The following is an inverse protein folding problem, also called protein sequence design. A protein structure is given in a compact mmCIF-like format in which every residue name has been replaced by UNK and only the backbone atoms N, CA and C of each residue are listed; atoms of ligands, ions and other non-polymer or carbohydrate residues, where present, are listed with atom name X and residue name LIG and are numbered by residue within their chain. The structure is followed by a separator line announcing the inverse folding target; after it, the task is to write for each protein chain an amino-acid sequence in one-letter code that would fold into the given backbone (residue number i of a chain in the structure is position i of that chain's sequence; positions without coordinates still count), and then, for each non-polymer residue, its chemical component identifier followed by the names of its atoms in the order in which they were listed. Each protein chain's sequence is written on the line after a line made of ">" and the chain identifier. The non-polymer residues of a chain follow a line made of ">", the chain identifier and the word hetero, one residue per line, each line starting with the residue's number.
data_IF_620189394223
#
_entry.id   IF_620189394223
#
_cell.length_a   1.000
_cell.length_b   1.000
_cell.length_c   1.000
_cell.angle_alpha   90.00
_cell.angle_beta   90.00
_cell.angle_gamma   90.00
#
_symmetry.space_group_name_H-M   'P 1'
#
loop_
_entity.id
_entity.type
_entity.pdbx_description
1 polymer ?
#
# COMPACT_ATOMS: atom_id res chain seq x y z
N UNK A 1 -14.85 20.55 -37.14
CA UNK A 1 -16.22 19.32 -37.25
C UNK A 1 -15.59 18.71 -38.29
N UNK A 2 -15.45 18.76 -39.70
CA UNK A 2 -15.07 17.99 -40.91
C UNK A 2 -13.73 16.99 -40.99
N UNK A 3 -12.47 17.38 -40.09
CA UNK A 3 -11.25 16.20 -40.45
C UNK A 3 -11.40 14.98 -39.74
N UNK A 4 -12.14 14.99 -38.86
CA UNK A 4 -12.27 13.91 -37.44
C UNK A 4 -12.99 12.85 -38.07
N UNK A 5 -14.02 13.34 -39.26
CA UNK A 5 -15.49 12.25 -39.94
C UNK A 5 -14.91 11.51 -41.28
N UNK A 6 -13.61 12.43 -41.54
CA UNK A 6 -12.84 11.80 -42.85
C UNK A 6 -11.91 10.45 -42.50
N UNK A 7 -11.40 10.85 -41.60
CA UNK A 7 -10.43 9.87 -40.28
C UNK A 7 -11.08 8.40 -40.41
N UNK A 8 -12.18 8.30 -39.92
CA UNK A 8 -13.12 7.48 -39.69
C UNK A 8 -13.77 6.59 -40.89
N UNK A 9 -13.90 7.37 -42.20
CA UNK A 9 -14.02 6.93 -43.20
C UNK A 9 -12.99 6.41 -44.48
N UNK A 10 -12.19 6.79 -44.34
CA UNK A 10 -10.62 6.20 -44.87
C UNK A 10 -10.31 4.99 -43.97
N UNK A 11 -10.68 4.99 -42.40
CA UNK A 11 -10.01 3.63 -41.91
C UNK A 11 -11.20 2.29 -42.45
N UNK A 12 -12.53 2.83 -41.93
CA UNK A 12 -13.65 1.47 -42.52
C UNK A 12 -13.53 1.13 -43.89
N UNK A 13 -13.44 2.24 -44.62
CA UNK A 13 -13.30 1.63 -46.13
C UNK A 13 -12.04 0.79 -46.62
N UNK A 14 -10.75 1.52 -45.73
CA UNK A 14 -9.62 0.57 -45.95
C UNK A 14 -9.42 -0.70 -45.26
N UNK A 15 -10.36 -1.00 -43.97
CA UNK A 15 -10.84 -2.13 -43.17
C UNK A 15 -11.64 -3.13 -44.47
N UNK A 16 -12.53 -2.50 -44.76
CA UNK A 16 -13.17 -3.49 -46.45
C UNK A 16 -12.48 -3.76 -47.57
N UNK A 17 -11.72 -2.95 -47.97
CA UNK A 17 -10.89 -3.60 -48.89
C UNK A 17 -9.89 -4.66 -48.42
N UNK A 18 -9.56 -4.63 -47.41
CA UNK A 18 -8.61 -5.47 -46.85
C UNK A 18 -9.49 -6.87 -46.74
N UNK A 19 -10.41 -6.70 -45.93
CA UNK A 19 -11.65 -8.23 -46.07
C UNK A 19 -11.84 -8.12 -47.35
N UNK A 20 -11.99 -7.58 -48.63
CA UNK A 20 -12.18 -8.21 -49.61
C UNK A 20 -11.19 -8.89 -51.03
N UNK A 21 -10.40 -8.39 -50.39
CA UNK A 21 -8.76 -8.74 -51.13
C UNK A 21 -8.26 -10.09 -50.15
N UNK A 22 -9.21 -9.86 -49.27
CA UNK A 22 -8.50 -11.85 -48.67
C UNK A 22 -9.52 -12.57 -48.54
N UNK A 23 -10.88 -12.07 -49.04
CA UNK A 23 -11.90 -13.17 -50.23
C UNK A 23 -11.21 -13.46 -51.54
N UNK A 24 -10.48 -12.87 -52.05
CA UNK A 24 -10.54 -13.07 -53.45
C UNK A 24 -8.65 -13.56 -53.33
N UNK A 25 -8.05 -13.93 -52.66
CA UNK A 25 -7.09 -14.53 -52.33
C UNK A 25 -7.27 -15.98 -51.62
N UNK A 26 -8.41 -16.54 -50.98
CA UNK A 26 -9.15 -17.27 -50.56
C UNK A 26 -9.20 -18.50 -51.95
N UNK A 27 -9.87 -17.41 -53.23
CA UNK A 27 -10.45 -18.06 -54.22
C UNK A 27 -9.14 -18.36 -55.48
N UNK A 28 -7.62 -17.29 -54.91
CA UNK A 28 -6.53 -18.20 -56.21
C UNK A 28 -5.47 -19.06 -55.27
N UNK A 29 -5.97 -19.82 -54.54
CA UNK A 29 -5.39 -21.04 -53.71
C UNK A 29 -4.08 -20.38 -52.95
N UNK A 30 -4.04 -19.34 -52.56
CA UNK A 30 -2.57 -18.86 -52.19
C UNK A 30 -3.30 -18.86 -50.40
N UNK A 31 -2.97 -20.19 -49.68
CA UNK A 31 -2.75 -19.96 -48.23
C UNK A 31 -3.01 -18.91 -47.80
N UNK A 32 -3.49 -18.34 -46.95
CA UNK A 32 -3.08 -16.81 -46.10
C UNK A 32 -2.43 -16.87 -45.24
N UNK A 33 -1.30 -16.07 -45.17
CA UNK A 33 -0.39 -16.01 -44.23
C UNK A 33 -0.96 -15.67 -42.64
N UNK A 34 -2.29 -15.62 -42.78
CA UNK A 34 -3.31 -15.51 -41.57
C UNK A 34 -3.36 -17.11 -41.29
N UNK A 35 -3.26 -17.90 -41.26
CA UNK A 35 -3.47 -19.72 -40.63
C UNK A 35 -1.95 -19.38 -39.78
N UNK A 36 -0.75 -19.26 -40.66
CA UNK A 36 0.53 -19.35 -39.44
C UNK A 36 0.35 -18.16 -38.67
N UNK A 37 -0.23 -17.17 -38.58
CA UNK A 37 -0.47 -16.12 -37.86
C UNK A 37 -0.82 -16.26 -37.13
N UNK A 38 -2.55 -16.97 -36.93
CA UNK A 38 -3.13 -17.31 -36.11
C UNK A 38 -2.73 -18.76 -35.66
N UNK A 39 -1.67 -19.45 -36.00
CA UNK A 39 -1.51 -20.76 -35.27
C UNK A 39 -0.37 -20.16 -34.65
N UNK A 40 0.76 -18.65 -34.92
CA UNK A 40 1.51 -18.32 -33.88
C UNK A 40 0.87 -17.77 -32.49
N UNK A 41 -0.25 -17.04 -33.09
CA UNK A 41 -0.83 -15.91 -32.24
C UNK A 41 -1.93 -17.49 -30.96
N UNK A 42 -2.01 -18.52 -31.24
CA UNK A 42 -3.03 -19.38 -30.90
C UNK A 42 -1.26 -21.11 -30.17
N UNK A 43 -0.53 -20.74 -30.85
CA UNK A 43 0.71 -21.44 -30.11
C UNK A 43 0.92 -21.09 -28.73
N UNK A 44 0.55 -21.13 -27.92
CA UNK A 44 0.04 -21.28 -26.53
C UNK A 44 1.97 -21.50 -25.82
N UNK A 45 2.87 -20.85 -26.31
CA UNK A 45 3.94 -21.35 -25.26
C UNK A 45 4.11 -20.02 -24.57
N UNK A 46 3.14 -19.03 -24.72
CA UNK A 46 3.40 -17.71 -23.96
C UNK A 46 2.34 -16.45 -23.85
N UNK A 47 0.81 -17.28 -24.23
CA UNK A 47 -0.31 -16.21 -23.11
C UNK A 47 0.34 -16.60 -22.16
N UNK A 48 1.05 -15.51 -21.38
CA UNK A 48 0.76 -15.66 -20.21
C UNK A 48 -0.18 -14.79 -19.41
N UNK A 49 -1.29 -14.18 -20.30
CA UNK A 49 -2.77 -13.98 -19.15
C UNK A 49 -3.79 -14.94 -20.53
N UNK A 50 -4.69 -15.32 -19.68
CA UNK A 50 -6.10 -15.93 -20.66
C UNK A 50 -7.18 -14.94 -19.95
N UNK A 51 -7.84 -14.62 -21.15
CA UNK A 51 -9.00 -14.64 -20.67
C UNK A 51 -10.11 -15.32 -20.81
N UNK A 52 -9.64 -15.76 -19.28
CA UNK A 52 -10.34 -17.18 -18.47
C UNK A 52 -11.38 -16.13 -17.70
N UNK A 53 -12.75 -16.65 -17.69
CA UNK A 53 -13.86 -16.23 -17.14
C UNK A 53 -13.33 -16.89 -15.55
N UNK A 54 -12.90 -16.33 -14.85
CA UNK A 54 -12.84 -16.61 -13.70
C UNK A 54 -14.75 -15.88 -12.47
N UNK A 55 -15.11 -17.15 -12.41
CA UNK A 55 -16.32 -17.30 -11.70
C UNK A 55 -16.05 -16.66 -10.52
N UNK A 56 -16.38 -15.62 -10.40
CA UNK A 56 -16.51 -14.66 -8.88
C UNK A 56 -17.30 -15.36 -7.81
N UNK A 57 -16.67 -15.12 -6.64
CA UNK A 57 -17.40 -15.87 -5.57
C UNK A 57 -17.26 -15.03 -4.64
N UNK A 58 -18.42 -15.02 -4.41
CA UNK A 58 -18.87 -13.57 -3.16
C UNK A 58 -18.40 -13.57 -1.83
N UNK A 59 -18.15 -14.99 -1.15
CA UNK A 59 -17.75 -15.21 -0.27
C UNK A 59 -15.99 -15.20 -0.16
N UNK A 60 -15.41 -15.75 -1.06
CA UNK A 60 -14.05 -15.68 -0.94
C UNK A 60 -12.95 -14.66 -2.04
N UNK A 61 -13.83 -13.54 -2.71
CA UNK A 61 -13.46 -13.07 -3.78
C UNK A 61 -13.97 -11.67 -3.48
N UNK A 62 -12.84 -10.44 -3.82
CA UNK A 62 -13.72 -9.03 -3.13
C UNK A 62 -13.75 -8.48 -4.98
N UNK A 63 -15.09 -8.02 -5.22
CA UNK A 63 -15.70 -8.00 -6.34
C UNK A 63 -15.05 -6.02 -6.51
N UNK A 64 -14.37 -5.58 -7.42
CA UNK A 64 -13.73 -4.74 -7.79
C UNK A 64 -14.40 -3.85 -8.93
N UNK A 65 -15.18 -4.18 -10.38
CA UNK A 65 -15.77 -3.55 -10.95
C UNK A 65 -16.17 -4.97 -12.41
N UNK A 66 -16.41 -4.25 -13.26
CA UNK A 66 -16.57 -4.84 -14.72
C UNK A 66 -15.45 -4.36 -15.75
N UNK A 67 -15.16 -5.56 -17.03
CA UNK A 67 -14.50 -5.17 -17.56
C UNK A 67 -15.32 -4.61 -19.08
N UNK A 68 -14.94 -4.28 -20.21
CA UNK A 68 -15.52 -3.90 -21.29
C UNK A 68 -16.86 -4.85 -21.48
N UNK A 69 -16.91 -6.06 -21.72
CA UNK A 69 -18.20 -7.15 -22.00
C UNK A 69 -18.85 -7.35 -20.97
N UNK A 70 -19.40 -6.06 -19.94
CA UNK A 70 -20.06 -6.25 -18.60
C UNK A 70 -19.40 -7.19 -17.75
N UNK A 71 -18.65 -7.96 -18.35
CA UNK A 71 -18.21 -9.13 -16.86
C UNK A 71 -17.93 -8.77 -15.73
N UNK A 72 -18.17 -9.38 -14.26
CA UNK A 72 -17.64 -9.12 -13.15
C UNK A 72 -16.31 -9.43 -13.13
N UNK A 73 -15.73 -8.40 -12.45
CA UNK A 73 -14.16 -8.91 -12.12
C UNK A 73 -13.96 -8.52 -10.78
N UNK A 74 -13.22 -9.65 -9.89
CA UNK A 74 -12.98 -9.89 -8.57
C UNK A 74 -11.46 -10.21 -8.30
N UNK A 75 -11.42 -9.97 -7.19
CA UNK A 75 -9.72 -9.90 -6.54
C UNK A 75 -9.96 -11.08 -5.62
N UNK A 76 -9.03 -12.48 -5.45
CA UNK A 76 -9.54 -13.70 -4.89
C UNK A 76 -8.89 -12.62 -2.94
N UNK A 77 -9.46 -13.33 -2.28
CA UNK A 77 -9.21 -12.49 -0.55
C UNK A 77 -7.95 -12.88 -0.08
N UNK A 78 -7.45 -14.07 -0.96
CA UNK A 78 -6.62 -14.98 0.17
C UNK A 78 -5.11 -14.68 -1.28
N UNK A 79 -5.40 -13.74 -1.95
CA UNK A 79 -3.94 -13.12 -3.15
C UNK A 79 -3.17 -12.82 -2.02
N UNK A 80 -1.83 -13.06 -2.93
CA UNK A 80 -0.31 -12.55 -2.58
C UNK A 80 -0.65 -11.09 -2.45
N UNK A 81 -1.36 -10.36 -1.63
CA UNK A 81 -1.37 -8.57 -1.84
C UNK A 81 -1.75 -7.96 -2.83
N UNK A 82 -2.12 -6.84 -3.18
CA UNK A 82 -2.55 -6.11 -4.14
C UNK A 82 -1.80 -4.50 -3.96
N UNK A 83 -1.07 -3.98 -5.14
CA UNK A 83 -1.23 -2.70 -5.11
C UNK A 83 -1.60 -2.07 -6.02
N UNK A 84 -2.18 -1.02 -5.50
CA UNK A 84 -2.73 0.19 -6.39
C UNK A 84 -1.97 0.88 -6.76
N UNK A 85 -2.08 1.72 -8.01
CA UNK A 85 -1.58 2.54 -8.12
C UNK A 85 -2.58 3.48 -9.11
N UNK A 86 -2.72 5.24 -8.87
CA UNK A 86 -2.89 5.92 -9.96
C UNK A 86 -3.10 7.18 -9.37
N UNK A 87 -2.77 8.42 -10.56
CA UNK A 87 -3.13 9.67 -10.07
C UNK A 87 -4.05 10.52 -9.18
N UNK A 88 -4.20 11.39 -8.95
CA UNK A 88 -5.06 12.09 -7.97
C UNK A 88 -6.37 12.25 -9.10
N UNK A 89 -7.58 11.96 -8.49
CA UNK A 89 -8.79 11.68 -9.42
C UNK A 89 -8.84 10.90 -10.39
N UNK A 90 -7.82 9.80 -10.56
CA UNK A 90 -8.22 8.39 -11.27
C UNK A 90 -8.69 7.40 -10.70
N UNK A 91 -9.48 7.46 -9.04
CA UNK A 91 -10.36 6.65 -8.73
C UNK A 91 -9.53 5.84 -8.02
N UNK A 92 -8.47 5.80 -7.10
CA UNK A 92 -7.59 5.18 -6.01
C UNK A 92 -8.79 5.28 -5.09
N UNK A 93 -9.24 6.10 -4.21
CA UNK A 93 -10.16 6.03 -3.50
C UNK A 93 -11.28 5.11 -3.68
N UNK A 94 -12.18 5.15 -4.59
CA UNK A 94 -12.96 3.74 -5.20
C UNK A 94 -12.72 2.86 -5.09
N UNK A 95 -10.91 2.62 -5.82
CA UNK A 95 -10.66 1.06 -5.73
C UNK A 95 -10.15 0.73 -4.21
N UNK A 96 -9.97 1.39 -3.52
CA UNK A 96 -9.57 1.19 -2.28
C UNK A 96 -11.13 0.93 -1.36
N UNK A 97 -12.14 1.32 -1.42
CA UNK A 97 -13.46 1.49 -0.49
C UNK A 97 -14.12 0.06 -1.25
N UNK A 98 -13.73 -0.78 -2.48
CA UNK A 98 -14.19 -1.98 -2.30
C UNK A 98 -13.79 -2.83 -1.54
N UNK A 99 -12.52 -2.69 -0.85
CA UNK A 99 -11.85 -3.66 -0.09
C UNK A 99 -12.63 -3.32 1.26
N UNK A 100 -12.47 -2.36 1.53
CA UNK A 100 -13.51 -2.02 2.88
C UNK A 100 -14.74 -2.58 3.16
N UNK A 101 -15.42 -2.16 1.76
CA UNK A 101 -16.63 -2.80 1.97
C UNK A 101 -16.50 -4.28 2.03
N UNK A 102 -16.04 -4.81 1.46
CA UNK A 102 -16.09 -6.40 1.03
C UNK A 102 -15.21 -6.91 2.77
N UNK A 103 -14.74 -6.27 3.65
CA UNK A 103 -14.35 -6.49 4.74
C UNK A 103 -15.40 -6.09 6.15
N UNK A 104 -15.86 -5.38 5.75
CA UNK A 104 -17.37 -5.28 6.73
C UNK A 104 -18.69 -6.37 6.40
N UNK A 105 -18.58 -6.55 4.63
CA UNK A 105 -19.73 -7.34 4.38
C UNK A 105 -19.02 -8.88 5.22
N UNK A 106 -17.97 -9.09 4.40
CA UNK A 106 -17.33 -10.70 4.98
C UNK A 106 -16.67 -10.71 6.41
N UNK A 107 -16.87 -9.81 7.49
CA UNK A 107 -16.70 -9.76 8.89
C UNK A 107 -15.48 -10.27 9.29
N UNK A 108 -14.51 -9.84 7.95
CA UNK A 108 -13.11 -9.57 8.68
C UNK A 108 -12.53 -8.17 9.38
N UNK A 109 -11.85 -8.74 10.04
CA UNK A 109 -10.73 -7.66 10.77
C UNK A 109 -10.38 -6.68 9.20
N UNK A 110 -10.12 -5.48 9.94
CA UNK A 110 -9.26 -4.56 9.09
C UNK A 110 -8.35 -3.31 9.62
N UNK A 111 -7.65 -3.28 9.37
CA UNK A 111 -6.65 -1.52 9.65
C UNK A 111 -6.34 -0.98 8.36
N UNK A 112 -6.34 0.58 8.15
CA UNK A 112 -6.46 1.46 7.38
C UNK A 112 -5.50 2.12 7.92
N UNK A 113 -4.81 2.59 7.21
CA UNK A 113 -3.75 4.25 7.14
C UNK A 113 -4.26 5.02 6.28
N UNK A 114 -4.40 5.83 5.98
CA UNK A 114 -5.05 7.00 5.53
C UNK A 114 -3.97 7.98 5.63
N UNK A 115 -3.18 8.13 4.51
CA UNK A 115 -1.57 9.15 4.06
C UNK A 115 -2.26 10.51 4.00
N UNK A 116 -3.45 10.71 3.20
CA UNK A 116 -4.10 11.83 2.48
C UNK A 116 -4.58 12.51 3.32
N UNK A 117 -5.44 11.83 4.70
CA UNK A 117 -5.92 12.96 5.53
C UNK A 117 -6.45 14.06 4.93
N UNK A 118 -7.38 13.65 3.90
CA UNK A 118 -8.42 14.60 3.86
C UNK A 118 -9.61 14.32 3.91
N UNK A 119 -10.32 15.32 4.27
CA UNK A 119 -11.38 15.63 4.58
C UNK A 119 -12.25 15.82 3.40
N UNK A 120 -13.48 15.19 3.44
CA UNK A 120 -15.16 15.04 2.52
C UNK A 120 -15.88 14.38 2.35
N UNK A 121 -16.91 13.90 1.69
CA UNK A 121 -18.06 13.25 1.50
C UNK A 121 -17.07 11.67 0.92
N UNK A 122 -16.23 12.11 0.15
CA UNK A 122 -15.49 11.14 -0.47
C UNK A 122 -14.40 10.60 -0.10
N UNK A 123 -14.19 11.41 1.61
CA UNK A 123 -12.73 10.72 2.04
C UNK A 123 -12.88 9.36 2.65
N UNK A 124 -11.86 8.77 2.54
CA UNK A 124 -11.76 7.51 3.13
C UNK A 124 -11.91 6.54 4.50
N UNK A 125 -11.79 8.11 5.40
CA UNK A 125 -12.62 8.20 6.67
C UNK A 125 -13.98 7.79 6.55
N UNK A 126 -14.89 8.68 5.51
CA UNK A 126 -16.24 8.58 5.95
C UNK A 126 -16.92 7.57 4.87
N UNK A 127 -16.30 7.28 3.92
CA UNK A 127 -16.33 5.99 3.52
C UNK A 127 -16.32 4.84 4.39
N UNK A 128 -15.53 4.67 4.99
CA UNK A 128 -15.26 3.72 5.75
C UNK A 128 -16.14 3.96 7.25
N UNK A 129 -16.70 4.83 7.86
CA UNK A 129 -17.75 5.63 8.22
C UNK A 129 -19.17 4.78 8.11
N UNK A 130 -19.22 5.35 6.61
CA UNK A 130 -20.43 4.71 5.75
C UNK A 130 -20.57 3.54 6.63
N UNK A 131 -19.77 2.59 5.55
CA UNK A 131 -19.65 1.05 5.62
C UNK A 131 -19.83 0.55 6.62
N UNK A 132 -19.35 0.84 7.71
CA UNK A 132 -19.96 0.05 9.60
C UNK A 132 -20.56 0.27 10.23
N UNK A 133 -21.18 1.56 9.63
CA UNK A 133 -22.68 1.90 9.85
C UNK A 133 -23.66 1.01 9.43
N UNK A 134 -23.19 0.95 8.05
CA UNK A 134 -24.38 0.25 7.05
C UNK A 134 -24.48 -1.21 7.40
N UNK A 135 -23.21 -1.72 7.93
CA UNK A 135 -22.92 -3.70 8.12
C UNK A 135 -22.88 -3.25 9.68
N UNK A 136 -22.97 -2.46 10.60
CA UNK A 136 -22.49 -2.74 12.00
C UNK A 136 -21.86 -3.17 12.06
N UNK A 137 -20.86 -2.63 12.20
CA UNK A 137 -18.91 -3.03 12.16
C UNK A 137 -18.81 -2.10 13.39
N UNK A 138 -17.90 -2.40 14.55
CA UNK A 138 -17.27 -1.84 15.17
C UNK A 138 -15.82 -1.20 14.36
N UNK A 139 -15.57 -0.05 14.85
CA UNK A 139 -15.09 0.97 14.23
C UNK A 139 -13.93 1.59 15.53
N UNK A 140 -12.92 1.64 14.91
CA UNK A 140 -12.00 2.63 15.62
C UNK A 140 -11.57 3.86 14.81
N UNK A 141 -11.48 4.99 15.21
CA UNK A 141 -10.78 6.14 14.62
C UNK A 141 -10.05 6.80 15.28
N UNK A 142 -8.61 6.99 14.86
CA UNK A 142 -7.69 7.69 15.51
C UNK A 142 -7.31 8.97 13.98
N UNK A 143 -7.27 10.10 14.71
CA UNK A 143 -7.28 11.05 13.34
C UNK A 143 -6.57 12.24 13.68
N UNK A 144 -5.55 12.58 13.14
CA UNK A 144 -4.77 13.69 13.42
C UNK A 144 -5.58 15.03 13.53
N UNK A 145 -6.29 14.85 12.32
CA UNK A 145 -7.00 16.17 11.86
C UNK A 145 -8.12 16.53 13.29
N UNK A 146 -8.53 15.55 13.75
CA UNK A 146 -9.33 15.61 15.27
C UNK A 146 -9.12 14.83 16.23
N UNK A 147 -8.17 15.15 17.00
CA UNK A 147 -7.45 14.38 17.91
C UNK A 147 -8.32 13.83 18.93
N UNK A 148 -9.32 15.41 19.30
CA UNK A 148 -10.12 15.46 20.71
C UNK A 148 -10.89 14.77 20.48
N UNK A 149 -11.70 14.40 19.87
CA UNK A 149 -13.09 13.37 19.24
C UNK A 149 -12.50 12.02 18.90
N UNK A 150 -11.14 11.83 18.55
CA UNK A 150 -10.65 10.42 18.14
C UNK A 150 -10.63 9.61 19.40
N UNK A 151 -10.57 8.51 19.04
CA UNK A 151 -10.29 7.02 20.05
C UNK A 151 -8.82 7.35 20.41
N UNK A 152 -8.20 7.39 21.69
CA UNK A 152 -7.20 7.53 22.14
C UNK A 152 -6.47 6.51 21.38
N UNK A 153 -5.36 6.55 21.39
CA UNK A 153 -4.24 5.34 20.78
C UNK A 153 -3.04 5.66 21.50
N UNK A 154 -2.45 3.85 22.18
CA UNK A 154 -1.08 3.52 22.92
C UNK A 154 -0.16 2.68 22.27
N UNK A 155 0.79 2.89 21.55
CA UNK A 155 1.31 1.80 20.60
C UNK A 155 1.66 0.51 21.59
N UNK A 156 2.31 1.33 23.16
CA UNK A 156 3.22 0.87 23.95
C UNK A 156 2.44 -0.69 24.84
N UNK A 157 1.25 -0.36 24.46
CA UNK A 157 0.44 -1.56 25.26
C UNK A 157 0.66 -3.48 24.30
N UNK A 158 1.51 -3.60 25.48
CA UNK A 158 2.29 -5.25 25.06
C UNK A 158 3.50 -4.89 24.56
N UNK A 159 4.10 -3.80 24.14
CA UNK A 159 5.16 -4.04 24.17
C UNK A 159 6.20 -4.36 25.33
N UNK A 160 7.36 -5.02 24.44
CA UNK A 160 8.75 -5.46 25.79
C UNK A 160 9.20 -4.09 25.50
N UNK A 161 10.51 -4.11 26.40
CA UNK A 161 11.22 -3.03 26.46
C UNK A 161 11.55 -2.57 24.82
N UNK A 162 12.34 -3.93 24.38
CA UNK A 162 12.79 -3.81 23.64
C UNK A 162 11.99 -3.20 22.02
N UNK A 163 10.91 -3.90 22.14
CA UNK A 163 10.05 -3.39 21.28
C UNK A 163 9.35 -1.64 20.96
N UNK A 164 9.51 -1.22 22.67
CA UNK A 164 9.12 0.24 23.12
C UNK A 164 9.96 0.96 22.31
N UNK A 165 11.58 0.79 22.70
CA UNK A 165 12.47 1.40 22.58
C UNK A 165 12.64 1.38 21.00
N UNK A 166 12.42 0.33 20.22
CA UNK A 166 12.32 0.35 18.52
C UNK A 166 11.61 1.06 17.90
N UNK A 167 10.25 1.36 18.76
CA UNK A 167 9.01 2.44 18.46
C UNK A 167 9.56 3.63 18.32
N UNK A 168 10.14 4.01 19.41
CA UNK A 168 10.63 5.29 19.54
C UNK A 168 11.89 6.08 18.81
N UNK A 169 12.77 4.83 18.22
CA UNK A 169 13.65 5.05 17.70
C UNK A 169 13.52 5.45 15.93
N UNK A 170 12.39 4.32 15.67
CA UNK A 170 12.25 4.16 14.29
C UNK A 170 11.09 5.34 13.76
N UNK A 171 10.25 6.07 15.06
CA UNK A 171 9.67 6.79 14.76
C UNK A 171 10.57 7.95 13.55
N UNK A 172 11.79 8.34 14.13
CA UNK A 172 12.37 9.68 13.44
C UNK A 172 13.61 8.82 12.61
N UNK A 173 13.91 10.39 12.11
CA UNK A 173 15.26 9.53 10.78
C UNK A 173 16.28 10.19 12.12
N UNK A 174 17.94 9.52 12.03
CA UNK A 174 18.79 9.73 12.62
C UNK A 174 19.85 10.00 12.01
N UNK A 175 20.43 11.65 11.99
CA UNK A 175 21.79 11.90 11.05
C UNK A 175 23.04 10.84 11.34
N UNK A 176 23.44 10.89 12.99
CA UNK A 176 24.25 10.34 12.51
C UNK A 176 24.20 8.98 13.57
N UNK A 177 24.82 7.63 13.10
CA UNK A 177 24.38 6.17 13.61
C UNK A 177 24.96 5.89 14.71
N UNK A 178 26.24 7.36 15.44
CA UNK A 178 26.62 7.26 17.29
C UNK A 178 25.59 7.72 18.03
N UNK A 179 24.59 8.41 18.03
CA UNK A 179 23.59 9.40 18.31
C UNK A 179 22.66 8.34 18.46
N UNK A 180 22.30 7.91 17.49
CA UNK A 180 21.13 6.58 17.74
C UNK A 180 21.35 5.55 18.60
N UNK A 181 22.82 4.99 18.90
CA UNK A 181 22.87 3.83 19.60
C UNK A 181 22.97 3.89 20.64
N UNK A 182 23.65 5.69 21.22
CA UNK A 182 23.70 5.68 22.24
C UNK A 182 22.00 6.01 22.93
N UNK A 183 21.21 6.67 21.94
CA UNK A 183 19.58 6.96 22.82
C UNK A 183 18.73 5.42 22.84
N UNK A 184 19.18 4.65 21.93
CA UNK A 184 18.59 3.14 22.09
C UNK A 184 18.86 2.71 23.54
N UNK A 185 20.30 2.49 23.71
CA UNK A 185 21.04 1.85 25.01
C UNK A 185 20.57 3.12 25.98
N UNK A 186 20.25 3.84 26.06
CA UNK A 186 19.62 5.19 27.25
C UNK A 186 17.91 5.14 27.04
N UNK A 187 17.35 5.08 26.14
CA UNK A 187 15.47 4.69 26.00
C UNK A 187 15.22 2.92 26.68
N UNK A 188 16.42 2.22 26.14
CA UNK A 188 16.05 0.85 26.48
C UNK A 188 16.59 0.45 28.27
N UNK A 189 17.36 1.69 28.94
CA UNK A 189 17.29 1.49 30.60
C UNK A 189 16.12 2.05 30.83
N UNK A 190 15.59 3.20 30.36
CA UNK A 190 14.46 4.21 30.43
C UNK A 190 12.97 3.58 30.93
N UNK A 191 13.04 2.18 29.89
CA UNK A 191 11.45 1.87 29.76
C UNK A 191 11.64 0.79 30.29
N UNK A 192 12.76 0.34 30.91
CA UNK A 192 12.78 -0.75 31.86
C UNK A 192 13.14 -0.41 32.77
N UNK A 193 13.19 0.77 33.79
CA UNK A 193 12.93 1.10 34.90
C UNK A 193 11.44 1.57 35.20
N UNK A 194 10.92 2.09 33.75
CA UNK A 194 9.47 2.18 34.15
C UNK A 194 8.39 0.98 34.48
N UNK A 195 8.91 0.58 34.12
CA UNK A 195 8.18 -0.55 34.12
C UNK A 195 8.24 -1.74 35.68
N UNK A 196 9.69 -1.33 35.78
CA UNK A 196 9.99 -1.78 37.12
C UNK A 196 9.16 -0.89 38.40
N UNK A 197 8.76 0.61 37.76
CA UNK A 197 8.27 1.16 38.55
C UNK A 197 6.51 1.18 38.57
N UNK A 198 5.81 0.32 37.88
CA UNK A 198 4.90 -0.34 37.68
C UNK A 198 3.81 0.72 37.09
N UNK A 199 4.85 1.82 36.34
CA UNK A 199 4.70 2.80 35.13
C UNK A 199 4.48 2.49 33.81
N UNK A 200 2.62 2.88 33.91
CA UNK A 200 2.34 2.84 32.30
C UNK A 200 2.88 3.20 31.52
N UNK A 201 3.63 2.60 29.94
CA UNK A 201 4.15 3.00 28.85
C UNK A 201 3.12 4.00 28.37
N UNK A 202 3.54 5.37 28.03
CA UNK A 202 2.97 6.10 27.14
C UNK A 202 3.98 7.16 26.62
N UNK A 203 3.63 8.02 25.73
CA UNK A 203 4.41 8.83 25.40
C UNK A 203 4.75 9.85 26.44
N UNK A 204 3.64 10.46 27.24
CA UNK A 204 3.82 11.51 28.42
C UNK A 204 4.69 10.78 29.72
N UNK A 205 4.33 9.56 29.98
CA UNK A 205 5.27 9.07 30.77
C UNK A 205 6.86 8.70 30.22
N UNK A 206 7.09 8.41 29.34
CA UNK A 206 8.25 8.29 28.74
C UNK A 206 9.00 9.94 28.45
N UNK A 207 8.18 10.98 27.83
CA UNK A 207 8.24 12.19 28.07
C UNK A 207 9.34 13.09 29.14
N UNK A 208 8.00 12.29 29.85
CA UNK A 208 8.42 13.04 31.80
C UNK A 208 9.89 12.34 32.08
N UNK A 209 9.87 11.27 32.39
CA UNK A 209 11.17 10.60 32.54
C UNK A 209 12.26 10.80 31.74
N UNK A 210 12.18 10.73 30.53
CA UNK A 210 13.84 10.56 29.92
C UNK A 210 14.79 11.69 29.90
N UNK A 211 14.54 13.00 30.92
CA UNK A 211 15.68 13.89 31.43
C UNK A 211 16.46 12.82 32.49
N UNK A 212 17.48 12.87 32.39
CA UNK A 212 18.66 12.86 33.26
C UNK A 212 18.58 13.06 34.22
N UNK A 213 17.88 14.12 35.38
CA UNK A 213 17.68 14.15 36.45
C UNK A 213 16.79 13.30 37.01
N UNK A 214 15.27 13.03 36.18
CA UNK A 214 14.59 11.84 35.90
C UNK A 214 14.46 10.59 36.46
N UNK A 215 15.32 10.78 35.59
CA UNK A 215 15.60 8.92 35.37
C UNK A 215 16.50 8.38 36.14
N UNK A 216 17.44 9.63 36.68
CA UNK A 216 18.35 9.32 38.17
C UNK A 216 17.52 8.98 39.25
N UNK A 217 16.38 10.20 39.47
CA UNK A 217 15.53 9.93 40.33
C UNK A 217 15.22 8.23 40.18
N UNK A 218 13.92 7.93 39.54
CA UNK A 218 13.77 6.88 39.36
C UNK A 218 14.79 5.53 39.88
N UNK A 219 15.62 5.62 38.97
CA UNK A 219 16.83 4.61 39.20
C UNK A 219 16.50 4.79 40.71
N UNK A 220 17.66 5.99 41.40
CA UNK A 220 17.71 5.77 42.70
C UNK A 220 16.73 5.31 43.84
N UNK A 221 14.90 5.64 43.78
CA UNK A 221 13.74 5.30 43.92
C UNK A 221 13.92 3.69 43.88
N UNK A 222 13.94 3.09 42.47
CA UNK A 222 14.11 1.51 42.76
C UNK A 222 15.09 0.80 43.87
N UNK A 223 16.09 1.23 43.89
CA UNK A 223 17.69 0.90 44.36
C UNK A 223 16.78 0.95 46.07
N UNK A 224 16.65 2.41 46.06
CA UNK A 224 16.13 2.23 47.83
C UNK A 224 15.18 1.19 48.36
N UNK A 225 14.31 1.17 47.21
CA UNK A 225 13.15 0.09 47.57
C UNK A 225 13.97 -1.58 47.14
N UNK A 226 14.86 -2.14 47.37
CA UNK A 226 15.68 -3.36 46.52
C UNK A 226 15.38 -3.75 45.43
N UNK A 227 14.15 -3.30 44.67
CA UNK A 227 14.09 -3.66 43.31
C UNK A 227 14.76 -3.72 42.35
N UNK A 228 15.88 -2.66 42.37
CA UNK A 228 17.17 -3.29 41.22
C UNK A 228 18.06 -3.50 42.51
N UNK A 229 19.41 -3.71 41.89
CA UNK A 229 20.82 -3.66 42.79
C UNK A 229 21.56 -2.49 42.79
N UNK A 230 22.27 -1.75 43.34
CA UNK A 230 23.28 -0.79 43.68
C UNK A 230 24.22 -0.59 42.78
N UNK A 231 24.50 -1.28 42.29
CA UNK A 231 25.56 -1.55 41.48
C UNK A 231 24.57 -1.13 39.56
N UNK A 232 23.38 -1.84 39.70
CA UNK A 232 22.36 -1.84 38.66
C UNK A 232 22.29 -0.18 38.56
N UNK A 233 21.97 0.52 40.16
CA UNK A 233 21.82 1.66 39.90
C UNK A 233 23.26 2.75 39.45
N UNK A 234 24.14 2.15 39.80
CA UNK A 234 25.27 2.85 39.88
C UNK A 234 25.84 2.92 37.82
N UNK A 235 25.41 1.95 37.54
CA UNK A 235 25.52 1.66 36.04
C UNK A 235 24.87 3.17 35.13
N UNK A 236 23.37 2.89 35.97
CA UNK A 236 22.59 4.07 35.30
C UNK A 236 22.92 5.28 35.57
N UNK A 237 24.00 5.54 36.86
CA UNK A 237 24.48 6.97 36.63
C UNK A 237 25.61 7.29 35.80
N UNK A 238 25.86 6.15 35.40
CA UNK A 238 27.28 6.26 34.61
C UNK A 238 26.34 6.67 33.08
N UNK A 239 25.40 5.59 32.62
CA UNK A 239 24.58 6.00 31.26
C UNK A 239 23.90 7.42 31.56
N UNK A 240 23.13 7.99 32.17
CA UNK A 240 22.68 9.25 32.49
C UNK A 240 23.99 10.20 32.40
N UNK A 241 24.93 10.51 33.00
CA UNK A 241 26.33 11.28 32.59
C UNK A 241 26.68 11.35 31.62
N UNK A 242 26.85 10.23 30.61
CA UNK A 242 27.56 9.56 29.63
C UNK A 242 26.75 10.08 28.69
N UNK A 243 25.13 10.07 28.90
CA UNK A 243 24.19 10.29 27.77
C UNK A 243 23.17 11.52 28.20
N UNK A 244 22.99 12.37 28.89
CA UNK A 244 22.89 13.58 29.56
C UNK A 244 22.26 14.34 27.92
N UNK A 245 23.61 14.93 26.95
CA UNK A 245 22.90 16.02 25.82
C UNK A 245 22.30 14.78 25.06
N UNK A 246 22.09 13.89 24.73
CA UNK A 246 21.43 12.95 23.99
C UNK A 246 20.15 12.80 24.73
N UNK A 247 20.32 12.59 25.74
CA UNK A 247 18.61 12.32 26.21
C UNK A 247 17.88 13.67 26.59
N UNK A 248 18.53 14.99 26.57
CA UNK A 248 17.88 15.82 26.29
C UNK A 248 17.65 16.64 24.70
N UNK A 249 18.01 15.84 24.08
CA UNK A 249 17.81 16.20 22.58
C UNK A 249 16.66 15.15 22.19
N UNK A 250 16.83 13.63 22.30
CA UNK A 250 15.70 12.74 22.68
C UNK A 250 14.16 13.31 23.04
N UNK A 251 14.43 14.38 24.53
CA UNK A 251 13.54 14.25 24.98
C UNK A 251 12.57 15.75 23.87
N UNK A 252 13.18 16.45 23.75
CA UNK A 252 12.78 17.49 22.88
C UNK A 252 12.00 16.85 22.23
N UNK A 253 12.72 16.06 21.32
CA UNK A 253 11.91 15.52 20.19
C UNK A 253 10.30 15.03 20.22
N UNK A 254 10.34 13.61 21.66
CA UNK A 254 9.29 13.27 21.82
C UNK A 254 7.98 14.04 22.64
N UNK A 255 8.85 15.25 23.52
CA UNK A 255 8.06 16.25 23.93
C UNK A 255 7.42 17.14 22.68
N UNK A 256 7.86 17.63 21.81
CA UNK A 256 7.51 17.81 20.35
C UNK A 256 6.23 17.54 19.76
N UNK A 257 5.59 15.98 20.28
CA UNK A 257 4.90 15.13 19.60
C UNK A 257 3.65 15.43 21.13
N UNK A 258 4.31 15.02 22.22
CA UNK A 258 3.44 15.04 22.91
C UNK A 258 2.29 16.52 23.18
N UNK A 259 3.27 17.38 23.36
CA UNK A 259 2.81 18.83 23.76
C UNK A 259 2.22 19.59 22.54
N UNK A 260 2.29 18.73 21.40
CA UNK A 260 1.63 19.39 20.31
C UNK A 260 0.18 18.95 19.73
N UNK A 261 -0.65 19.03 19.65
CA UNK A 261 -2.34 19.10 19.35
C UNK A 261 -2.37 17.27 19.27
N UNK A 262 -1.14 17.04 17.85
CA UNK A 262 -1.45 15.45 18.05
C UNK A 262 -1.12 14.20 18.90
N UNK A 263 -0.32 15.50 20.21
CA UNK A 263 0.08 14.42 21.44
C UNK A 263 -1.35 14.10 22.56
N UNK A 264 -2.54 14.36 21.89
CA UNK A 264 -3.73 14.52 22.54
C UNK A 264 -4.32 12.89 22.05
N UNK A 265 -3.69 12.61 20.89
CA UNK A 265 -4.46 11.20 21.14
C UNK A 265 -3.43 10.43 21.80
N UNK A 266 -2.42 10.62 22.63
CA UNK A 266 -1.46 9.14 22.92
C UNK A 266 -2.45 9.46 24.52
N UNK A 267 -3.00 8.25 25.65
CA UNK A 267 -3.56 7.87 26.21
C UNK A 267 -3.12 6.77 26.87
N UNK A 268 -2.91 6.43 27.91
CA UNK A 268 -2.55 4.93 28.26
C UNK A 268 -3.41 3.87 27.89
N UNK A 269 -4.86 4.43 28.01
CA UNK A 269 -6.28 3.36 27.56
C UNK A 269 -6.53 3.17 26.18
N UNK A 270 -5.49 3.44 25.02
CA UNK A 270 -5.33 3.88 24.20
C UNK A 270 -5.91 2.38 23.41
N UNK A 271 -6.23 2.72 22.23
CA UNK A 271 -6.67 1.43 21.39
C UNK A 271 -5.33 0.62 20.98
N UNK A 272 -5.69 -0.89 21.31
CA UNK A 272 -4.48 -2.05 21.10
C UNK A 272 -5.13 -2.60 19.82
N UNK A 273 -4.46 -1.98 18.94
CA UNK A 273 -4.56 -2.78 17.63
C UNK A 273 -4.70 -4.67 17.28
N UNK A 274 -4.14 -5.29 18.22
CA UNK A 274 -3.65 -6.48 17.97
C UNK A 274 -5.26 -7.32 18.91
N UNK A 275 -6.00 -6.41 20.06
CA UNK A 275 -7.39 -6.58 20.26
C UNK A 275 -8.35 -6.24 19.36
N UNK A 276 -8.34 -5.55 18.77
CA UNK A 276 -9.30 -4.89 17.68
C UNK A 276 -9.02 -5.55 16.18
N UNK A 277 -7.99 -6.19 16.01
CA UNK A 277 -8.13 -6.86 14.84
C UNK A 277 -8.68 -8.23 15.43
N UNK A 278 -8.60 -8.68 16.67
CA UNK A 278 -8.73 -10.08 17.27
C UNK A 278 -10.28 -10.24 16.95
N UNK A 279 -10.83 -9.17 17.68
CA UNK A 279 -12.19 -8.67 17.83
C UNK A 279 -12.98 -8.27 16.20
N UNK A 280 -11.97 -9.02 15.15
CA UNK A 280 -12.53 -8.32 13.61
C UNK A 280 -13.00 -6.92 13.32
N UNK A 281 -12.71 -6.11 14.24
CA UNK A 281 -13.19 -4.76 14.31
C UNK A 281 -12.26 -3.89 12.58
N UNK A 282 -12.81 -2.99 12.43
CA UNK A 282 -12.09 -1.92 11.88
C UNK A 282 -11.35 -0.73 12.82
N UNK A 283 -10.06 -0.37 11.96
CA UNK A 283 -9.27 0.90 12.60
C UNK A 283 -8.94 1.28 11.76
N UNK A 284 -9.24 3.23 11.76
CA UNK A 284 -8.96 3.43 10.60
C UNK A 284 -8.02 4.49 11.11
N UNK A 285 -6.45 4.77 10.78
CA UNK A 285 -5.52 6.26 11.24
C UNK A 285 -5.58 6.83 10.06
N UNK A 286 -5.78 8.11 10.30
CA UNK A 286 -6.09 9.15 9.65
C UNK A 286 -4.41 10.19 9.83
N UNK A 287 -3.51 10.09 8.82
CA UNK A 287 -2.35 11.03 9.00
C UNK A 287 -3.16 12.12 8.66
N UNK A 288 -2.34 13.43 8.73
CA UNK A 288 -2.25 14.72 7.97
C UNK A 288 -0.83 15.65 7.42
N UNK A 289 -0.40 15.02 6.32
CA UNK A 289 0.89 15.28 5.87
C UNK A 289 0.99 16.81 5.55
N UNK A 290 -0.07 17.48 5.28
CA UNK A 290 -0.12 18.62 4.62
C UNK A 290 -0.12 20.04 5.70
N UNK A 291 -0.42 19.19 7.29
CA UNK A 291 -0.09 20.03 8.20
C UNK A 291 0.75 19.95 9.20
N UNK A 292 1.17 18.31 9.22
CA UNK A 292 2.31 17.71 10.48
C UNK A 292 2.68 16.75 9.46
N UNK A 293 3.95 16.87 8.22
CA UNK A 293 4.13 16.25 7.53
C UNK A 293 5.60 15.31 8.13
N UNK A 294 6.45 15.63 9.11
CA UNK A 294 7.33 15.27 10.18
C UNK A 294 6.25 14.41 11.25
N UNK A 295 5.63 15.10 11.80
CA UNK A 295 4.68 14.19 12.82
C UNK A 295 4.15 13.29 11.75
N UNK A 296 3.27 13.19 11.49
CA UNK A 296 2.24 12.52 9.72
C UNK A 296 3.66 11.12 9.66
N UNK A 297 4.55 11.74 9.56
CA UNK A 297 5.84 10.37 8.78
C UNK A 297 5.77 9.47 9.74
N UNK A 298 6.43 10.01 11.41
CA UNK A 298 6.43 9.67 12.49
C UNK A 298 4.92 8.83 12.77
N UNK A 299 3.89 9.09 12.89
CA UNK A 299 3.24 8.43 13.35
C UNK A 299 2.52 7.56 12.45
N UNK A 300 2.71 7.31 11.15
CA UNK A 300 2.90 6.25 10.25
C UNK A 300 3.76 5.25 10.45
N UNK A 301 4.85 5.62 10.59
CA UNK A 301 5.97 4.67 11.10
C UNK A 301 5.71 4.01 12.56
N UNK A 302 5.41 5.06 13.54
CA UNK A 302 4.98 4.30 14.64
C UNK A 302 4.17 3.11 14.61
N UNK A 303 2.51 3.25 13.94
CA UNK A 303 1.50 2.67 13.59
C UNK A 303 1.98 1.05 12.73
N UNK A 304 2.74 1.33 12.12
CA UNK A 304 3.75 -0.11 11.19
C UNK A 304 3.96 -0.39 11.80
N UNK A 305 4.90 -0.14 13.07
CA UNK A 305 5.74 -0.89 13.65
C UNK A 305 4.71 -1.73 14.50
N UNK A 306 3.89 -1.52 15.21
CA UNK A 306 2.77 -1.24 16.03
C UNK A 306 1.96 -2.71 15.80
N UNK A 307 1.53 -2.49 14.49
CA UNK A 307 0.96 -3.50 13.72
C UNK A 307 1.73 -4.79 13.19
N UNK A 308 3.12 -4.51 13.00
CA UNK A 308 4.17 -5.49 13.44
C UNK A 308 3.52 -6.15 14.61
N UNK A 309 4.27 -5.98 15.73
CA UNK A 309 3.61 -6.46 16.67
C UNK A 309 2.71 -7.45 16.63
N UNK A 310 1.76 -6.68 16.28
CA UNK A 310 0.35 -6.99 16.57
C UNK A 310 0.11 -8.48 15.81
N UNK A 311 0.63 -8.44 14.15
CA UNK A 311 0.71 -9.52 13.47
C UNK A 311 1.85 -10.70 14.30
N UNK A 312 2.43 -10.88 14.93
CA UNK A 312 3.25 -11.75 15.22
C UNK A 312 2.58 -12.36 16.15
N UNK A 313 1.57 -12.13 17.21
CA UNK A 313 1.48 -12.13 18.00
C UNK A 313 -0.37 -13.01 17.43
N UNK A 314 -0.27 -12.52 16.09
CA UNK A 314 -1.73 -13.67 15.11
C UNK A 314 -1.62 -14.67 13.96
N UNK A 315 -0.43 -14.97 14.03
CA UNK A 315 0.10 -16.20 12.94
C UNK A 315 -0.60 -17.14 13.18
N UNK A 316 -1.04 -17.79 12.18
CA UNK A 316 -2.21 -18.89 12.14
C UNK A 316 -3.48 -18.54 12.92
N UNK A 317 -3.79 -16.85 12.72
CA UNK A 317 -5.09 -17.12 13.30
C UNK A 317 -6.12 -16.93 11.62
N UNK A 318 -7.52 -18.22 12.11
CA UNK A 318 -8.29 -18.36 10.75
C UNK A 318 -8.74 -17.38 10.44
N UNK A 319 -8.71 -15.90 11.55
CA UNK A 319 -9.73 -14.91 10.68
C UNK A 319 -9.02 -14.26 9.99
N UNK A 320 -9.41 -14.04 8.56
CA UNK A 320 -8.87 -13.09 7.93
C UNK A 320 -9.00 -11.32 8.23
N UNK A 321 -7.78 -11.09 7.42
CA UNK A 321 -7.46 -9.43 7.73
C UNK A 321 -7.43 -8.49 6.13
N UNK A 322 -7.97 -7.51 6.14
CA UNK A 322 -7.19 -7.04 5.25
C UNK A 322 -6.50 -5.36 6.22
N UNK A 323 -5.16 -5.28 5.40
CA UNK A 323 -4.57 -4.08 5.63
C UNK A 323 -3.97 -2.86 4.40
N UNK A 324 -5.19 -2.05 4.56
CA UNK A 324 -5.09 -0.95 3.34
C UNK A 324 -4.19 -0.21 3.38
N UNK A 325 -3.00 0.57 2.92
CA UNK A 325 -2.70 1.41 3.20
C UNK A 325 -2.26 2.55 2.02
N UNK A 326 -2.92 3.52 2.13
CA UNK A 326 -2.87 4.74 0.97
C UNK A 326 -1.69 5.82 1.38
N UNK A 327 -1.74 6.28 0.44
CA UNK A 327 -0.27 7.23 0.38
C UNK A 327 0.76 6.42 1.02
N UNK A 328 1.20 5.36 0.71
CA UNK A 328 2.46 4.96 1.02
C UNK A 328 3.60 5.32 1.44
N UNK A 329 3.93 6.22 0.58
CA UNK A 329 5.30 7.40 0.69
C UNK A 329 5.23 8.09 1.10
N UNK A 330 3.90 8.17 2.33
CA UNK A 330 4.23 9.59 3.73
C UNK A 330 5.04 8.66 4.41
N UNK A 331 4.96 7.51 4.67
CA UNK A 331 5.33 6.48 6.02
C UNK A 331 6.31 5.57 4.95
N UNK A 332 6.84 5.64 4.35
CA UNK A 332 7.61 4.86 3.61
C UNK A 332 8.58 4.40 4.58
N UNK A 333 9.41 3.13 4.92
CA UNK A 333 10.01 2.33 5.24
C UNK A 333 10.26 0.96 5.51
N UNK A 334 11.20 0.12 5.70
CA UNK A 334 11.65 -1.27 6.02
C UNK A 334 10.67 -1.87 6.40
N UNK A 335 10.15 -1.31 7.24
CA UNK A 335 9.20 -2.42 8.06
C UNK A 335 8.03 -2.30 7.73
N UNK A 336 7.86 -1.64 6.46
CA UNK A 336 6.11 -1.49 5.78
C UNK A 336 6.72 -2.51 5.10
N UNK A 337 7.73 -2.97 4.39
CA UNK A 337 8.49 -3.85 3.37
C UNK A 337 8.41 -5.65 4.41
N UNK A 338 8.73 -5.23 5.06
CA UNK A 338 8.94 -6.88 6.68
C UNK A 338 7.70 -7.10 6.90
N UNK A 339 6.06 -5.92 6.96
CA UNK A 339 4.98 -6.43 7.65
C UNK A 339 4.39 -6.98 6.14
N UNK A 340 4.54 -6.34 5.03
CA UNK A 340 4.04 -7.10 3.47
C UNK A 340 4.17 -8.63 3.58
N UNK A 341 5.53 -8.81 3.66
CA UNK A 341 6.58 -9.75 3.22
C UNK A 341 5.76 -10.90 4.79
N UNK A 342 5.47 -10.62 5.79
CA UNK A 342 5.32 -11.72 7.30
C UNK A 342 3.89 -11.91 7.14
N UNK A 343 2.76 -10.76 6.56
CA UNK A 343 1.34 -10.65 7.03
C UNK A 343 0.83 -11.86 6.66
N UNK A 344 1.19 -12.52 5.23
CA UNK A 344 0.61 -13.70 4.67
C UNK A 344 0.46 -15.11 5.90
N UNK A 345 1.02 -15.21 6.68
CA UNK A 345 1.27 -16.55 8.04
C UNK A 345 0.67 -15.84 8.75
N UNK A 346 -0.32 -15.03 8.60
CA UNK A 346 -1.56 -14.28 9.73
C UNK A 346 -3.01 -14.17 8.89
N UNK A 347 -3.08 -14.60 8.01
CA UNK A 347 -4.30 -14.95 7.09
C UNK A 347 -4.58 -13.19 6.66
N UNK A 348 -3.50 -11.92 6.45
CA UNK A 348 -3.70 -11.03 6.47
C UNK A 348 -3.08 -10.72 4.61
N UNK A 349 -4.48 -9.72 3.67
CA UNK A 349 -3.91 -9.24 2.63
C UNK A 349 -3.76 -8.15 3.06
N UNK A 350 -2.62 -7.23 2.05
CA UNK A 350 -1.77 -6.43 2.43
C UNK A 350 -2.56 -5.52 1.26
N UNK A 351 -2.68 -4.44 0.89
CA UNK A 351 -3.07 -3.06 -0.20
C UNK A 351 -2.71 -2.15 -0.13
N UNK A 352 -1.56 -2.05 -0.14
CA UNK A 352 -0.50 -0.89 -0.27
C UNK A 352 -0.68 0.19 -1.68
N UNK A 353 -1.29 1.02 -1.37
CA UNK A 353 -1.71 2.13 -2.53
C UNK A 353 -0.61 3.47 -3.01
N UNK A 354 -0.47 4.06 -3.79
CA UNK A 354 0.27 5.20 -3.75
C UNK A 354 0.46 5.68 -5.01
N UNK A 355 0.30 7.37 -5.50
CA UNK A 355 -0.19 7.73 -6.47
C UNK A 355 0.68 7.63 -7.68
N UNK A 356 1.96 7.24 -7.70
CA UNK A 356 2.95 6.85 -8.76
C UNK A 356 3.73 6.25 -8.15
N UNK A 357 4.64 5.34 -8.85
CA UNK A 357 5.75 4.48 -9.01
C UNK A 357 6.89 5.51 -8.47
N UNK A 358 7.27 6.60 -9.31
CA UNK A 358 8.10 7.64 -8.74
C UNK A 358 7.96 8.35 -7.49
N UNK A 359 6.99 8.34 -6.78
CA UNK A 359 6.80 8.60 -5.71
C UNK A 359 7.30 7.88 -4.74
N UNK A 360 7.41 6.63 -4.74
CA UNK A 360 8.56 5.54 -4.05
C UNK A 360 9.73 6.07 -4.38
N UNK A 361 10.16 5.84 -5.37
CA UNK A 361 11.38 6.17 -5.85
C UNK A 361 12.29 7.24 -5.56
N UNK A 362 11.66 8.51 -5.38
CA UNK A 362 12.37 9.47 -4.62
C UNK A 362 12.33 9.59 -3.27
N UNK A 363 11.37 8.96 -2.53
CA UNK A 363 11.19 8.96 -0.85
C UNK A 363 11.92 7.82 -0.26
N UNK A 364 12.29 6.76 -0.84
CA UNK A 364 13.26 5.15 -0.53
C UNK A 364 14.07 4.71 -1.71
N UNK A 365 14.25 5.27 -3.12
CA UNK A 365 14.86 4.60 -3.75
C UNK A 365 14.17 3.54 -4.71
N UNK A 366 14.99 3.00 -5.68
CA UNK A 366 13.96 2.10 -6.56
C UNK A 366 14.69 0.24 -5.74
N UNK A 367 14.93 0.27 -4.83
CA UNK A 367 15.46 -1.32 -4.24
C UNK A 367 14.01 -1.71 -3.25
N UNK A 368 13.13 -0.36 -2.24
CA UNK A 368 11.85 -0.55 -1.79
C UNK A 368 11.01 -0.56 -2.85
N UNK A 369 10.68 0.32 -3.70
CA UNK A 369 9.76 0.18 -5.09
C UNK A 369 9.86 -1.03 -5.02
N UNK A 370 10.67 -1.60 -5.69
CA UNK A 370 10.92 -3.05 -6.39
C UNK A 370 10.54 -4.06 -5.20
N UNK A 371 10.55 -4.03 -3.57
CA UNK A 371 10.14 -4.50 -3.20
C UNK A 371 8.70 -5.14 -3.21
N UNK A 372 8.06 -3.66 -2.70
CA UNK A 372 6.63 -3.86 -2.35
C UNK A 372 5.99 -4.40 -3.66
N UNK A 373 6.44 -4.06 -5.09
CA UNK A 373 6.05 -5.10 -6.30
C UNK A 373 6.19 -5.99 -6.61
N UNK A 374 7.20 -7.03 -5.95
CA UNK A 374 7.85 -8.21 -6.39
C UNK A 374 6.51 -8.55 -5.08
N UNK A 375 6.10 -8.60 -4.13
CA UNK A 375 5.72 -9.01 -3.07
C UNK A 375 4.14 -8.94 -3.43
N UNK A 376 3.69 -8.30 -3.97
CA UNK A 376 2.17 -8.31 -5.10
C UNK A 376 2.15 -8.94 -5.85
N UNK A 377 0.80 -9.88 -5.99
CA UNK A 377 0.83 -10.65 -7.14
C UNK A 377 -0.56 -9.94 -8.64
N UNK A 378 -1.05 -8.89 -7.34
CA UNK A 378 -2.16 -8.43 -8.02
C UNK A 378 -1.95 -7.01 -8.12
N UNK A 379 -2.59 -6.36 -9.02
CA UNK A 379 -2.27 -5.18 -9.10
C UNK A 379 -3.30 -4.09 -10.03
N UNK A 380 -3.38 -3.23 -9.40
CA UNK A 380 -4.82 -2.59 -10.24
C UNK A 380 -4.24 -1.14 -10.24
N UNK A 381 -3.84 -0.99 -11.88
CA UNK A 381 -3.45 0.11 -12.22
C UNK A 381 -4.61 1.48 -12.92
N UNK A 382 -4.89 2.62 -11.95
CA UNK A 382 -5.08 3.42 -12.89
C UNK A 382 -4.49 4.25 -13.51
N UNK A 383 -4.81 5.46 -14.52
CA UNK A 383 -4.28 6.45 -14.79
C UNK A 383 -3.01 6.78 -14.14
N UNK A 384 -1.84 7.46 -14.98
CA UNK A 384 -1.06 7.31 -14.71
C UNK A 384 -0.14 8.48 -15.65
N UNK A 385 -0.28 10.08 -15.04
CA UNK A 385 0.08 11.07 -15.71
C UNK A 385 1.74 11.21 -16.43
N UNK A 386 2.48 10.38 -15.94
CA UNK A 386 3.94 10.11 -16.13
C UNK A 386 4.36 9.43 -17.14
N UNK A 387 4.74 9.67 -18.30
CA UNK A 387 5.48 8.54 -19.43
C UNK A 387 6.39 7.46 -18.52
N UNK A 388 6.87 8.17 -17.90
CA UNK A 388 8.04 7.09 -17.33
C UNK A 388 6.97 6.26 -15.92
N UNK A 389 6.44 6.23 -15.36
CA UNK A 389 5.52 5.61 -14.46
C UNK A 389 4.80 4.46 -15.43
N UNK A 390 4.06 5.12 -16.58
CA UNK A 390 3.41 4.37 -17.45
C UNK A 390 3.74 3.09 -18.19
N UNK A 391 5.38 3.71 -18.90
CA UNK A 391 5.99 2.82 -18.86
C UNK A 391 6.26 2.03 -18.45
N UNK A 392 6.70 2.10 -16.88
CA UNK A 392 7.55 0.62 -15.69
C UNK A 392 6.20 0.53 -15.35
N UNK A 393 5.20 0.66 -15.70
CA UNK A 393 3.59 -0.22 -15.55
C UNK A 393 3.92 -1.07 -16.59
N UNK A 394 3.70 -0.71 -17.81
CA UNK A 394 3.99 -1.41 -18.90
C UNK A 394 4.65 -2.89 -19.18
N UNK A 395 5.78 -2.46 -18.65
CA UNK A 395 7.14 -3.38 -18.81
C UNK A 395 6.91 -4.39 -17.15
N UNK A 396 6.16 -3.83 -16.42
CA UNK A 396 5.76 -4.89 -14.87
C UNK A 396 4.33 -5.58 -15.76
N UNK A 397 3.81 -5.30 -16.56
CA UNK A 397 2.71 -6.51 -16.99
C UNK A 397 3.31 -7.11 -17.74
N UNK A 398 4.27 -6.53 -18.89
CA UNK A 398 5.17 -7.55 -19.91
C UNK A 398 4.66 -7.14 -20.88
N UNK A 399 5.35 -8.07 -22.11
CA UNK A 399 5.02 -8.21 -23.02
C UNK A 399 4.56 -9.34 -24.12
N UNK A 400 3.52 -9.29 -25.40
CA UNK A 400 3.09 -10.69 -26.10
C UNK A 400 3.87 -10.35 -27.35
N UNK A 401 4.33 -11.83 -28.08
CA UNK A 401 4.42 -12.04 -29.30
C UNK A 401 3.70 -11.71 -30.44
N UNK A 402 4.33 -10.65 -31.17
CA UNK A 402 3.38 -10.52 -32.27
C UNK A 402 4.23 -10.59 -33.82
N UNK A 403 3.56 -10.44 -34.83
CA UNK A 403 3.81 -10.87 -36.27
C UNK A 403 3.71 -9.46 -36.71
N UNK A 404 5.40 -8.50 -36.78
CA UNK A 404 4.94 -7.20 -37.46
C UNK A 404 4.95 -7.62 -39.48
N UNK A 405 4.26 -6.69 -39.85
CA UNK A 405 3.86 -6.62 -41.56
C UNK A 405 4.04 -5.92 -41.62
N UNK A 406 5.31 -5.44 -42.45
CA UNK A 406 5.98 -4.21 -43.41
C UNK A 406 5.63 -4.73 -44.80
N UNK A 407 4.39 -3.95 -45.65
CA UNK A 407 3.90 -3.97 -46.77
C UNK A 407 4.83 -3.07 -47.85
N UNK A 408 5.41 -3.28 -49.02
CA UNK A 408 5.84 -2.24 -49.91
C UNK A 408 4.69 -1.67 -50.67
N UNK A 409 4.55 -0.02 -50.72
CA UNK A 409 3.57 0.82 -51.37
C UNK A 409 4.23 1.55 -52.53
N UNK A 410 3.85 1.24 -53.78
CA UNK A 410 4.15 2.50 -54.71
C UNK A 410 2.97 3.14 -55.10
N UNK A 411 3.22 4.34 -55.50
CA UNK A 411 2.06 5.07 -56.09
C UNK A 411 0.73 4.54 -56.40
N UNK A 412 0.74 3.40 -57.24
CA UNK A 412 -0.32 2.54 -57.36
C UNK A 412 -1.43 1.56 -56.39
N UNK A 413 -0.34 1.70 -55.11
CA UNK A 413 -0.90 1.29 -53.49
C UNK A 413 -0.13 0.13 -53.33
N UNK A 414 -0.96 -0.70 -52.51
CA UNK A 414 -0.22 -1.42 -51.91
C UNK A 414 0.54 -2.74 -52.89
N UNK A 415 1.63 -2.99 -52.61
CA UNK A 415 2.11 -3.65 -53.40
C UNK A 415 1.71 -5.51 -53.04
N UNK A 416 1.30 -6.57 -53.54
CA UNK A 416 1.77 -8.03 -53.08
C UNK A 416 2.55 -8.07 -52.33
N UNK A 417 3.92 -7.79 -51.98
CA UNK A 417 4.80 -7.98 -51.52
C UNK A 417 5.12 -7.10 -50.27
N UNK A 418 5.39 -7.79 -49.69
CA UNK A 418 5.94 -7.75 -47.57
C UNK A 418 6.83 -8.52 -47.11
N UNK A 419 7.59 -8.24 -45.82
CA UNK A 419 8.27 -8.56 -45.12
C UNK A 419 7.08 -9.17 -43.58
N UNK A 420 7.10 -10.39 -43.24
CA UNK A 420 6.91 -10.63 -42.11
C UNK A 420 8.54 -10.75 -40.78
N UNK A 421 8.16 -10.50 -39.62
CA UNK A 421 9.18 -10.24 -38.72
C UNK A 421 8.35 -10.96 -37.14
N UNK A 422 8.60 -11.43 -36.58
CA UNK A 422 8.43 -12.02 -35.26
C UNK A 422 9.07 -10.94 -34.17
N UNK A 423 8.23 -9.69 -33.75
CA UNK A 423 8.32 -8.41 -32.80
C UNK A 423 8.16 -9.05 -31.29
N UNK A 424 8.35 -8.05 -30.76
CA UNK A 424 7.27 -8.31 -29.04
C UNK A 424 6.92 -6.57 -28.86
N UNK A 425 5.55 -6.80 -28.50
CA UNK A 425 4.73 -5.56 -28.02
C UNK A 425 4.35 -5.95 -26.98
N UNK A 426 3.84 -4.60 -26.39
CA UNK A 426 3.30 -4.52 -24.97
C UNK A 426 1.95 -5.04 -24.43
N UNK A 427 1.64 -5.64 -23.89
CA UNK A 427 -0.02 -6.46 -23.56
C UNK A 427 -0.58 -5.01 -23.07
N UNK A 428 -0.28 -4.18 -22.39
CA UNK A 428 -0.84 -3.11 -22.28
C UNK A 428 0.44 -1.67 -22.81
N UNK A 429 -0.24 -1.22 -24.09
CA UNK A 429 0.84 0.11 -23.99
C UNK A 429 0.76 1.46 -23.08
N UNK A 430 1.64 1.98 -22.88
CA UNK A 430 2.16 3.44 -21.62
C UNK A 430 0.90 4.38 -22.36
N UNK A 431 0.93 4.62 -23.15
CA UNK A 431 -0.20 5.56 -23.98
C UNK A 431 -1.90 4.92 -23.32
N UNK A 432 -2.04 3.61 -23.15
CA UNK A 432 -3.45 3.40 -23.00
C UNK A 432 -3.53 3.73 -21.97
N UNK A 433 -2.26 3.31 -20.68
CA UNK A 433 -2.47 3.77 -19.41
C UNK A 433 -2.25 4.93 -18.58
N UNK A 434 -1.98 6.38 -19.61
CA UNK A 434 -2.10 7.37 -19.67
C UNK A 434 -3.66 7.93 -20.09
N UNK A 435 -4.04 7.42 -21.06
CA UNK A 435 -5.56 7.78 -21.46
C UNK A 435 -6.71 7.26 -20.99
N UNK A 436 -6.60 6.34 -19.44
CA UNK A 436 -7.46 6.09 -18.49
C UNK A 436 -8.49 7.23 -18.33
N UNK A 437 -9.50 7.18 -18.72
CA UNK A 437 -10.48 7.67 -18.06
C UNK A 437 -10.74 7.43 -16.26
N UNK A 438 -11.32 8.64 -15.32
CA UNK A 438 -11.97 8.20 -13.95
C UNK A 438 -12.66 6.95 -14.07
N UNK A 439 -11.78 6.07 -12.95
CA UNK A 439 -12.31 5.15 -12.47
C UNK A 439 -11.78 4.14 -13.04
N UNK A 440 -11.38 3.98 -14.43
CA UNK A 440 -10.75 3.21 -15.49
C UNK A 440 -9.56 2.52 -15.04
N UNK A 441 -9.41 1.67 -15.33
CA UNK A 441 -8.15 0.78 -14.23
C UNK A 441 -7.77 -0.16 -15.16
N UNK A 442 -6.59 -0.91 -15.33
CA UNK A 442 -6.04 -2.03 -15.55
C UNK A 442 -5.71 -2.85 -14.73
N UNK A 443 -6.65 -4.29 -14.14
CA UNK A 443 -5.98 -5.45 -13.35
C UNK A 443 -5.28 -6.40 -13.73
N UNK A 444 -4.59 -6.73 -13.17
CA UNK A 444 -3.46 -7.86 -13.01
C UNK A 444 -3.30 -9.11 -12.06
N UNK A 445 -3.29 -10.03 -11.78
CA UNK A 445 -3.25 -10.79 -11.34
C UNK A 445 -1.95 -12.20 -12.17
N UNK A 446 -1.26 -11.96 -11.51
CA UNK A 446 -0.02 -13.17 -11.72
C UNK A 446 -0.60 -14.67 -11.50
N UNK A 447 -1.33 -14.99 -10.40
CA UNK A 447 -1.97 -16.27 -9.64
C UNK A 447 -2.86 -16.59 -10.92
N UNK A 448 -3.85 -15.68 -11.52
CA UNK A 448 -4.50 -16.66 -12.29
C UNK A 448 -4.21 -16.16 -14.09
N UNK A 449 -3.27 -15.36 -14.27
CA UNK A 449 -2.46 -15.53 -15.42
C UNK A 449 -3.58 -14.41 -16.04
N UNK A 450 -4.45 -13.08 -15.60
CA UNK A 450 -5.48 -12.83 -16.10
C UNK A 450 -4.91 -10.90 -16.11
N UNK A 451 -5.25 -10.03 -17.39
CA UNK A 451 -4.81 -8.56 -17.52
C UNK A 451 -6.52 -8.42 -18.20
N UNK A 452 -7.19 -7.66 -17.45
CA UNK A 452 -8.29 -6.77 -17.45
C UNK A 452 -8.58 -5.32 -17.43
N UNK A 453 -9.20 -4.96 -18.82
CA UNK A 453 -9.46 -3.18 -18.62
C UNK A 453 -10.80 -3.53 -17.97
N UNK A 454 -10.60 -2.52 -16.63
CA UNK A 454 -11.95 -2.80 -15.74
C UNK A 454 -12.54 -1.10 -15.73
N UNK A 455 -13.69 -1.22 -15.22
CA UNK A 455 -14.38 0.23 -14.69
C UNK A 455 -14.84 -0.71 -13.11
N UNK A 456 -13.83 0.26 -12.25
CA UNK A 456 -14.14 0.27 -11.14
C UNK A 456 -15.18 0.45 -10.71
N UNK A 457 -15.70 -0.15 -9.54
CA UNK A 457 -17.02 -0.41 -9.31
C UNK A 457 -17.21 0.70 -8.27
N UNK A 458 -17.93 1.54 -7.78
CA UNK A 458 -18.08 3.00 -6.90
C UNK A 458 -19.59 2.44 -5.96
N UNK A 459 -18.97 1.93 -4.98
CA UNK A 459 -20.25 1.09 -3.74
C UNK A 459 -20.84 2.22 -2.98
N UNK A 460 -20.60 3.42 -3.05
CA UNK A 460 -21.45 4.32 -2.07
C UNK A 460 -21.85 5.52 -3.27
#
# INVERSE_FOLDING_TARGET
>A
MFSVACFFTVHEHYFKICIDKNKENERAGIKPLNDEVKNINNSNAYNSFRENPCKCNSYTDTFIGYNKSGKKICVPDNSKHIFISGTTGSGKTVALSNFIRSACIKNYGALIIDGKGDEGQESLLEITKLFCKTYNRKLYIVSMNDPEISNKYNPFIRANETVAKDMLINMTTWSEEHYKTNTERYLQRLIKLLKLANINLSFNSIAENIKSDKFIALSKNLADNKIISKDEHLSNLDIAKASSKIADNASARFLTISESKVGELFNERGVDIYKALKEKAIIIFVLNPLLYPETAQAMGRLILIDTKKAVSKLFNSENRKFFIFDEINVYASSVLVDLINKSRSANITCIPATQSLSDLENETGDKFKNQIIENCNNYIVLRQNSFKSAEEWAKTIGTKQTMLMTYQMNEEGSTKKGSSRRGREFIVHPDEIKSQGVGEAIYISRDRKQCDRIKVFKPF
#
